data_IF_394048718717
#
_entry.id   IF_394048718717
#
_cell.length_a   1.000
_cell.length_b   1.000
_cell.length_c   1.000
_cell.angle_alpha   90.00
_cell.angle_beta   90.00
_cell.angle_gamma   90.00
#
_symmetry.space_group_name_H-M   'P 1'
#
loop_
_entity.id
_entity.type
_entity.pdbx_description
1 polymer ?
#
# COMPACT_ATOMS: atom_id res chain seq x y z
N UNK A 1 -1.59 12.25 9.32
CA UNK A 1 -1.72 13.74 9.64
C UNK A 1 -2.57 14.46 8.39
N UNK A 2 -2.41 13.80 7.19
CA UNK A 2 -3.15 14.02 6.17
C UNK A 2 -4.85 14.17 5.91
N UNK A 3 -5.67 13.50 7.10
CA UNK A 3 -6.87 13.38 7.29
C UNK A 3 -7.03 14.82 8.57
N UNK A 4 -6.06 15.20 9.18
CA UNK A 4 -6.45 16.48 10.36
C UNK A 4 -7.01 17.76 9.33
N UNK A 5 -7.47 18.50 9.71
CA UNK A 5 -7.35 20.32 10.06
C UNK A 5 -6.67 20.85 9.70
N UNK A 6 -6.52 22.37 9.68
CA UNK A 6 -5.68 23.23 9.26
C UNK A 6 -5.18 23.64 10.60
N UNK A 7 -6.04 23.83 11.97
CA UNK A 7 -5.80 23.97 13.19
C UNK A 7 -4.76 22.74 13.98
N UNK A 8 -5.20 21.36 13.85
CA UNK A 8 -3.96 20.37 14.14
C UNK A 8 -2.96 20.70 13.61
N UNK A 9 -2.71 20.71 12.47
CA UNK A 9 -1.63 21.41 10.92
C UNK A 9 -0.78 22.48 12.03
N UNK A 10 -1.25 23.27 12.25
CA UNK A 10 -0.72 24.43 13.03
C UNK A 10 -0.08 24.24 14.59
N UNK A 11 -1.10 23.40 15.34
CA UNK A 11 -0.69 22.95 16.82
C UNK A 11 0.68 22.00 16.36
N UNK A 12 0.55 21.16 15.79
CA UNK A 12 2.23 19.96 14.99
C UNK A 12 3.10 20.96 14.88
N UNK A 13 2.67 22.24 13.69
CA UNK A 13 4.23 23.19 13.63
C UNK A 13 4.74 23.75 14.58
N UNK A 14 3.56 24.18 15.76
CA UNK A 14 4.64 24.41 17.09
C UNK A 14 5.35 23.64 18.36
N UNK A 15 4.37 22.52 18.17
CA UNK A 15 5.25 21.47 18.68
C UNK A 15 6.25 21.05 18.35
N UNK A 16 7.00 20.64 16.85
CA UNK A 16 7.55 20.22 16.19
C UNK A 16 9.04 21.93 16.05
N UNK A 17 8.02 22.77 15.97
CA UNK A 17 9.93 24.09 16.11
C UNK A 17 9.97 24.29 17.85
N UNK A 18 9.35 23.71 18.81
CA UNK A 18 9.77 25.07 19.92
C UNK A 18 9.59 23.53 21.46
N UNK A 19 9.04 22.81 20.54
CA UNK A 19 8.72 21.23 21.52
C UNK A 19 7.61 21.94 22.99
N UNK A 20 6.82 22.45 22.27
CA UNK A 20 5.74 23.34 23.28
C UNK A 20 4.46 22.75 22.94
N UNK A 21 3.70 23.61 23.30
CA UNK A 21 2.11 23.51 23.65
C UNK A 21 1.36 24.86 24.36
N UNK A 22 0.98 25.97 23.62
CA UNK A 22 0.06 27.02 24.41
C UNK A 22 -1.59 26.59 24.27
N UNK A 23 -1.77 26.82 25.33
CA UNK A 23 -3.14 26.24 25.99
C UNK A 23 -3.44 27.38 26.85
N UNK A 24 -4.64 28.43 25.83
CA UNK A 24 -5.20 29.63 26.76
C UNK A 24 -5.26 29.66 27.67
N UNK A 25 -5.74 28.87 28.60
CA UNK A 25 -6.01 28.88 30.33
C UNK A 25 -4.81 28.59 31.31
N UNK A 26 -3.60 27.54 30.84
CA UNK A 26 -2.61 27.23 31.32
C UNK A 26 -1.99 27.67 30.93
N UNK A 27 -1.60 28.52 30.10
CA UNK A 27 -0.18 28.89 29.22
C UNK A 27 0.40 28.30 28.56
N UNK A 28 2.01 28.55 28.36
CA UNK A 28 2.31 27.39 27.92
C UNK A 28 3.23 25.98 28.39
N UNK A 29 2.66 25.15 27.85
CA UNK A 29 3.72 24.04 28.50
C UNK A 29 5.13 23.70 27.73
N UNK A 30 6.21 23.18 28.32
CA UNK A 30 7.03 23.22 27.15
C UNK A 30 7.69 21.86 27.83
N UNK A 31 8.12 20.95 26.75
CA UNK A 31 8.48 19.48 27.37
C UNK A 31 9.87 19.58 27.76
N UNK A 32 9.82 18.44 28.53
CA UNK A 32 10.92 18.26 29.49
C UNK A 32 12.24 17.87 28.72
N UNK A 33 11.66 16.78 28.11
CA UNK A 33 12.71 15.87 27.16
C UNK A 33 12.04 16.16 25.72
N UNK A 34 13.29 16.40 24.54
CA UNK A 34 13.09 16.95 23.16
C UNK A 34 11.87 14.91 22.58
N UNK A 35 11.01 14.99 22.37
CA UNK A 35 10.24 13.89 21.95
C UNK A 35 10.73 13.46 20.77
N UNK A 36 11.07 12.17 20.37
CA UNK A 36 10.93 11.83 18.61
C UNK A 36 9.97 11.45 18.80
N UNK A 37 9.70 12.02 17.24
CA UNK A 37 8.12 12.21 16.46
C UNK A 37 7.75 11.65 15.20
N UNK A 38 7.22 10.50 14.93
CA UNK A 38 7.26 10.03 13.76
C UNK A 38 5.12 10.17 12.76
N UNK A 39 5.29 11.11 11.99
CA UNK A 39 4.60 11.42 10.97
C UNK A 39 3.98 10.45 9.96
N UNK A 40 3.21 9.98 10.03
CA UNK A 40 2.54 9.21 8.86
C UNK A 40 1.20 9.78 8.11
N UNK A 41 1.68 9.96 6.48
CA UNK A 41 0.68 10.19 5.91
C UNK A 41 0.58 9.08 4.67
N UNK A 42 -0.72 9.23 3.98
CA UNK A 42 -1.22 8.23 2.81
C UNK A 42 -1.94 9.38 1.61
N UNK A 43 -0.88 10.83 1.84
CA UNK A 43 -1.43 11.96 1.07
C UNK A 43 -2.96 11.88 0.13
N UNK A 44 -3.92 11.46 1.12
CA UNK A 44 -5.56 11.89 0.93
C UNK A 44 -5.26 13.27 1.02
N UNK A 45 -4.26 14.26 1.25
CA UNK A 45 -4.37 15.66 0.79
C UNK A 45 -2.68 16.31 0.81
N UNK A 46 -2.43 17.13 0.06
CA UNK A 46 -1.21 17.51 0.31
C UNK A 46 -0.88 18.49 1.92
N UNK A 47 -0.08 17.72 2.91
CA UNK A 47 0.69 18.55 3.92
C UNK A 47 0.96 19.92 3.77
N UNK A 48 0.86 20.88 5.19
CA UNK A 48 1.18 22.47 4.95
C UNK A 48 2.77 22.25 4.59
N UNK A 49 3.30 23.24 3.48
CA UNK A 49 4.75 23.51 3.97
C UNK A 49 5.58 23.88 5.13
N UNK A 50 4.85 24.59 5.53
CA UNK A 50 5.10 24.38 7.05
C UNK A 50 5.74 23.20 7.94
N UNK A 51 4.64 22.27 7.90
CA UNK A 51 5.12 21.11 8.46
C UNK A 51 6.15 20.41 7.49
N UNK A 52 5.74 20.56 6.45
CA UNK A 52 6.91 19.27 5.78
C UNK A 52 8.63 20.00 5.90
N UNK A 53 8.58 21.03 6.22
CA UNK A 53 9.72 21.80 6.54
C UNK A 53 10.80 21.50 7.88
N UNK A 54 10.28 21.21 8.37
CA UNK A 54 10.46 20.28 9.97
C UNK A 54 10.51 19.11 10.16
N UNK A 55 10.33 18.36 9.08
CA UNK A 55 10.65 17.00 9.23
C UNK A 55 11.29 16.18 8.11
N UNK A 56 11.84 15.02 8.57
CA UNK A 56 12.76 14.30 7.82
C UNK A 56 11.91 13.59 6.61
N UNK A 57 11.99 13.80 5.83
CA UNK A 57 10.80 12.94 4.52
C UNK A 57 10.82 12.03 4.08
N UNK A 58 10.29 10.81 5.01
CA UNK A 58 10.72 9.65 3.83
C UNK A 58 9.49 8.76 3.06
N UNK A 59 10.15 8.90 1.78
CA UNK A 59 8.67 8.03 1.09
C UNK A 59 8.90 6.79 0.84
N UNK A 60 7.45 6.22 0.55
CA UNK A 60 7.48 4.71 1.30
C UNK A 60 7.08 4.38 -0.07
N UNK A 61 7.68 3.77 -1.20
CA UNK A 61 6.70 3.14 -2.27
C UNK A 61 5.88 1.77 -1.97
N UNK A 62 5.56 1.42 -2.80
CA UNK A 62 5.21 -0.25 -2.98
C UNK A 62 6.05 -1.12 -2.78
N UNK A 63 6.00 -2.10 -2.46
CA UNK A 63 7.49 -2.97 -2.29
C UNK A 63 7.53 -3.64 -3.44
N UNK A 64 8.79 -4.34 -3.81
CA UNK A 64 9.47 -5.09 -4.53
C UNK A 64 8.81 -6.77 -4.28
N UNK A 65 9.00 -7.23 -5.79
CA UNK A 65 8.05 -8.16 -6.17
C UNK A 65 8.80 -9.60 -4.25
N UNK A 66 9.83 -9.45 -4.40
CA UNK A 66 10.89 -10.41 -3.06
C UNK A 66 10.24 -10.02 -1.93
N UNK A 67 9.86 -8.64 -1.56
CA UNK A 67 9.63 -7.88 -0.40
C UNK A 67 8.05 -8.09 -0.48
N UNK A 68 7.48 -8.34 -1.36
CA UNK A 68 6.06 -8.15 -1.24
C UNK A 68 6.08 -10.18 -0.77
N UNK A 69 7.10 -11.03 -1.43
CA UNK A 69 6.60 -12.16 -1.51
C UNK A 69 6.85 -12.70 0.27
N UNK A 70 7.63 -11.88 0.82
CA UNK A 70 8.53 -11.83 2.30
C UNK A 70 7.22 -11.71 3.40
N UNK A 71 7.00 -10.24 3.18
CA UNK A 71 5.11 -9.92 3.22
C UNK A 71 4.44 -10.91 3.53
N UNK A 72 3.80 -11.64 2.16
CA UNK A 72 2.89 -12.43 2.21
C UNK A 72 3.27 -14.02 3.00
N UNK A 73 4.43 -14.26 2.55
CA UNK A 73 4.96 -15.32 3.71
C UNK A 73 4.43 -15.43 4.94
N UNK A 74 5.03 -14.50 5.52
CA UNK A 74 4.86 -14.12 7.11
C UNK A 74 3.23 -13.36 7.61
N UNK A 75 2.67 -13.28 6.46
CA UNK A 75 1.03 -12.79 7.00
C UNK A 75 0.43 -14.15 6.72
N UNK A 76 0.50 -14.69 5.84
CA UNK A 76 -0.52 -15.93 5.54
C UNK A 76 0.15 -16.97 5.26
N UNK A 77 1.36 -17.95 6.34
CA UNK A 77 2.06 -18.78 5.95
C UNK A 77 2.18 -19.79 5.44
N UNK A 78 0.03 -20.32 5.78
CA UNK A 78 -0.37 -21.38 5.05
C UNK A 78 -0.60 -21.49 3.93
N UNK A 79 -0.77 -20.09 3.25
CA UNK A 79 -0.37 -20.27 1.52
C UNK A 79 0.55 -20.83 0.67
N UNK A 80 0.26 -21.63 -0.36
CA UNK A 80 1.10 -22.20 -0.88
C UNK A 80 2.11 -21.38 -1.32
N UNK A 81 3.55 -21.59 -1.77
CA UNK A 81 4.40 -20.62 -2.39
C UNK A 81 3.73 -19.77 -3.85
N UNK A 82 3.74 -21.46 -4.54
CA UNK A 82 3.29 -20.64 -6.17
C UNK A 82 2.30 -19.74 -6.31
N UNK A 83 0.99 -20.04 -5.31
CA UNK A 83 -0.14 -19.04 -5.66
C UNK A 83 0.06 -17.81 -4.98
N UNK A 84 0.92 -17.65 -3.85
CA UNK A 84 1.79 -16.99 -3.34
C UNK A 84 2.62 -15.57 -4.63
N UNK A 85 3.20 -16.69 -5.21
CA UNK A 85 4.06 -16.25 -6.00
C UNK A 85 3.15 -15.71 -7.39
N UNK A 86 2.21 -16.10 -7.25
CA UNK A 86 1.07 -15.76 -8.75
C UNK A 86 0.90 -14.49 -8.59
N UNK A 87 -0.10 -14.43 -7.11
CA UNK A 87 -0.72 -13.03 -6.49
C UNK A 87 -0.09 -12.18 -6.22
N UNK A 88 1.43 -12.25 -5.93
CA UNK A 88 2.22 -11.39 -6.02
C UNK A 88 2.73 -10.03 -7.14
N UNK A 89 2.93 -11.37 -8.20
CA UNK A 89 3.32 -11.16 -9.69
C UNK A 89 1.73 -10.49 -10.52
N UNK A 90 0.84 -10.86 -9.93
CA UNK A 90 -0.40 -10.30 -10.62
C UNK A 90 -0.73 -8.60 -9.78
N UNK A 91 -0.36 -8.98 -8.77
CA UNK A 91 -0.81 -7.62 -8.39
C UNK A 91 0.39 -6.31 -8.57
N UNK A 92 1.93 -6.83 -8.70
CA UNK A 92 2.84 -6.16 -9.63
C UNK A 92 2.47 -5.69 -10.64
N UNK A 93 1.89 -6.40 -11.88
CA UNK A 93 1.25 -5.73 -13.16
C UNK A 93 0.43 -4.60 -12.52
N UNK A 94 -0.67 -4.90 -12.03
CA UNK A 94 -1.85 -4.32 -11.73
C UNK A 94 -1.26 -3.30 -11.03
N UNK A 95 -0.15 -2.36 -10.40
CA UNK A 95 0.12 -1.54 -10.15
C UNK A 95 1.29 -0.86 -11.00
N UNK A 96 2.00 -1.52 -12.42
CA UNK A 96 2.53 -1.61 -13.45
C UNK A 96 1.18 -0.10 -14.43
N UNK A 97 0.11 -0.65 -14.16
CA UNK A 97 -1.20 0.08 -14.70
C UNK A 97 -1.64 1.69 -14.48
N UNK A 98 -2.32 2.52 -15.34
CA UNK A 98 -2.89 3.72 -15.00
C UNK A 98 -4.18 3.30 -14.23
N UNK A 99 -4.58 3.30 -12.96
CA UNK A 99 -5.66 3.19 -12.34
C UNK A 99 -5.73 4.32 -11.34
N UNK A 100 -7.14 4.14 -10.85
CA UNK A 100 -7.90 5.56 -10.14
C UNK A 100 -6.90 5.10 -8.87
N UNK A 101 -6.98 3.98 -8.46
CA UNK A 101 -6.35 3.33 -7.27
C UNK A 101 -5.47 2.28 -7.25
N UNK A 102 -4.51 2.02 -7.22
CA UNK A 102 -3.26 1.18 -6.91
C UNK A 102 -3.09 0.50 -5.86
N UNK A 103 -3.63 -1.08 -6.21
CA UNK A 103 -3.93 -1.70 -4.87
C UNK A 103 -2.84 -1.75 -3.95
N UNK A 104 -2.53 -2.05 -2.94
CA UNK A 104 -1.89 -1.84 -1.31
C UNK A 104 -1.20 -3.44 -1.22
N UNK A 105 -0.70 -3.10 -0.07
CA UNK A 105 -0.06 -4.22 0.53
C UNK A 105 -1.47 -5.46 1.07
N UNK A 106 -2.00 -4.29 1.81
CA UNK A 106 -3.18 -4.70 2.25
C UNK A 106 -4.15 -5.79 1.78
N UNK A 107 -4.46 -5.27 0.33
CA UNK A 107 -5.38 -5.58 -1.05
C UNK A 107 -4.47 -7.06 -0.64
N UNK A 108 -3.56 -7.03 -0.99
CA UNK A 108 -2.49 -8.18 -1.75
C UNK A 108 -2.88 -9.65 -0.66
N UNK A 109 -2.52 -9.16 0.65
CA UNK A 109 -2.93 -10.10 1.84
C UNK A 109 -4.46 -10.43 1.86
N UNK A 110 -5.23 -9.74 1.86
CA UNK A 110 -6.58 -9.71 2.13
C UNK A 110 -7.25 -10.95 0.43
N UNK A 111 -6.79 -10.67 -0.60
CA UNK A 111 -7.21 -11.27 -1.50
C UNK A 111 -6.28 -12.81 -1.23
N UNK A 112 -4.92 -13.12 -0.71
CA UNK A 112 -4.50 -13.81 -0.29
C UNK A 112 -5.29 -14.79 0.36
N UNK A 113 -5.57 -14.34 1.44
CA UNK A 113 -6.78 -14.99 2.38
C UNK A 113 -8.06 -15.71 1.94
N UNK A 114 -8.62 -14.57 0.80
CA UNK A 114 -9.67 -14.82 0.39
C UNK A 114 -9.54 -16.12 -0.24
N UNK A 115 -8.58 -16.53 -1.56
CA UNK A 115 -8.39 -17.33 -2.66
C UNK A 115 -8.17 -18.51 -2.07
N UNK A 116 -7.13 -18.67 -0.70
CA UNK A 116 -6.83 -19.75 0.64
C UNK A 116 -7.94 -20.15 0.94
N UNK A 117 -8.81 -19.46 1.22
CA UNK A 117 -10.61 -19.72 1.93
C UNK A 117 -11.44 -20.37 0.80
N UNK A 118 -11.27 -19.51 -0.27
CA UNK A 118 -11.69 -20.88 -1.31
C UNK A 118 -11.30 -22.09 -2.08
N UNK A 119 -10.01 -22.44 -1.17
CA UNK A 119 -9.20 -23.74 -1.86
C UNK A 119 -8.76 -23.57 -3.00
N UNK A 120 -8.21 -22.62 -3.41
CA UNK A 120 -7.33 -22.05 -4.45
C UNK A 120 -6.13 -22.46 -4.40
N UNK A 121 -5.64 -22.87 -5.63
CA UNK A 121 -4.13 -23.54 -5.14
C UNK A 121 -3.52 -22.65 -7.08
N UNK A 122 -4.15 -22.08 -7.48
CA UNK A 122 -3.28 -21.45 -8.89
C UNK A 122 -4.46 -20.20 -9.06
N UNK A 123 -4.42 -19.40 -9.56
CA UNK A 123 -5.05 -17.68 -10.31
C UNK A 123 -5.62 -18.64 -11.36
N UNK A 124 -7.17 -19.08 -10.89
CA UNK A 124 -8.05 -19.32 -11.95
C UNK A 124 -8.57 -18.07 -12.63
N UNK A 125 -9.03 -17.98 -13.94
CA UNK A 125 -9.94 -17.10 -14.50
C UNK A 125 -11.32 -16.60 -14.01
N UNK A 126 -12.16 -17.82 -13.81
CA UNK A 126 -13.38 -17.49 -13.04
C UNK A 126 -13.11 -16.70 -11.76
N UNK A 127 -12.47 -17.22 -10.86
CA UNK A 127 -11.78 -17.25 -9.40
C UNK A 127 -11.10 -15.50 -8.98
N UNK A 128 -10.38 -15.43 -10.07
CA UNK A 128 -9.87 -14.01 -10.38
C UNK A 128 -10.96 -12.95 -10.74
N UNK A 129 -11.66 -12.88 -11.49
CA UNK A 129 -12.53 -12.22 -12.05
C UNK A 129 -13.99 -12.11 -10.75
N UNK A 130 -14.57 -13.35 -10.19
CA UNK A 130 -15.10 -13.15 -9.12
C UNK A 130 -14.66 -12.66 -7.73
N UNK A 131 -13.10 -12.16 -7.82
CA UNK A 131 -12.87 -11.60 -6.58
C UNK A 131 -11.66 -10.54 -6.74
N UNK A 132 -11.79 -9.96 -8.19
CA UNK A 132 -11.52 -8.82 -8.31
C UNK A 132 -11.81 -7.70 -7.51
N UNK A 133 -12.86 -7.35 -6.63
CA UNK A 133 -13.10 -6.25 -5.48
C UNK A 133 -12.61 -6.38 -4.52
N UNK A 134 -11.73 -7.55 -4.10
CA UNK A 134 -10.45 -7.62 -2.94
C UNK A 134 -9.74 -6.82 -3.42
N UNK A 135 -9.53 -6.62 -4.54
CA UNK A 135 -8.12 -5.79 -5.01
C UNK A 135 -7.94 -4.72 -5.35
N UNK A 136 -9.33 -4.45 -6.77
CA UNK A 136 -9.61 -3.17 -6.96
C UNK A 136 -11.55 -2.48 -6.77
N UNK A 137 -11.29 -1.29 -6.10
CA UNK A 137 -12.52 -0.34 -5.43
C UNK A 137 -12.94 0.06 -6.09
N UNK A 138 -12.63 0.62 -7.31
CA UNK A 138 -13.44 2.17 -8.81
C UNK A 138 -13.71 0.77 -9.17
N UNK A 139 -15.21 0.77 -10.06
CA UNK A 139 -15.86 0.30 -10.87
C UNK A 139 -15.02 0.24 -12.42
N UNK A 140 -14.14 1.28 -12.75
CA UNK A 140 -13.66 2.08 -13.75
C UNK A 140 -12.45 1.19 -14.21
N UNK A 141 -11.67 0.57 -12.69
CA UNK A 141 -10.59 -0.29 -12.79
C UNK A 141 -10.48 -1.84 -12.90
N UNK A 142 -11.65 -2.14 -12.62
CA UNK A 142 -12.52 -3.80 -12.64
C UNK A 142 -12.74 -3.73 -14.20
N UNK A 143 -13.64 -3.09 -14.70
CA UNK A 143 -14.12 -3.23 -16.27
C UNK A 143 -12.78 -3.24 -17.11
N UNK A 144 -11.97 -2.36 -16.92
CA UNK A 144 -10.70 -2.33 -17.67
C UNK A 144 -9.73 -3.60 -17.47
N UNK A 145 -9.94 -4.20 -16.45
CA UNK A 145 -9.28 -5.80 -16.36
C UNK A 145 -10.43 -6.74 -16.86
N UNK A 146 -11.31 -6.73 -17.32
CA UNK A 146 -12.31 -7.33 -17.79
C UNK A 146 -12.76 -7.28 -19.19
N UNK A 147 -12.18 -6.03 -19.45
CA UNK A 147 -12.10 -5.91 -21.32
C UNK A 147 -10.84 -6.57 -21.75
N UNK A 148 -9.33 -6.01 -20.91
CA UNK A 148 -8.15 -6.63 -21.44
C UNK A 148 -8.53 -8.46 -21.47
N UNK A 149 -9.62 -8.67 -20.71
CA UNK A 149 -9.83 -10.34 -20.76
C UNK A 149 -9.01 -10.60 -19.83
N UNK A 150 -9.16 -11.20 -18.26
CA UNK A 150 -8.96 -11.91 -17.57
C UNK A 150 -7.54 -13.08 -17.71
N UNK A 151 -7.66 -14.31 -18.50
CA UNK A 151 -6.86 -15.07 -19.07
C UNK A 151 -5.54 -14.22 -19.61
N UNK A 152 -5.64 -12.84 -20.46
CA UNK A 152 -4.62 -12.53 -20.91
C UNK A 152 -4.07 -11.67 -19.64
N UNK A 153 -4.53 -11.12 -18.75
CA UNK A 153 -3.84 -10.35 -17.77
C UNK A 153 -2.91 -11.42 -16.85
N UNK A 154 -3.63 -12.43 -16.74
CA UNK A 154 -3.02 -13.72 -15.81
C UNK A 154 -1.56 -14.20 -16.45
N UNK A 155 -1.65 -14.14 -17.91
CA UNK A 155 -0.58 -14.79 -18.43
C UNK A 155 0.64 -13.45 -18.49
N UNK A 156 0.30 -12.17 -18.48
CA UNK A 156 1.28 -11.46 -18.82
C UNK A 156 2.05 -10.76 -17.29
N UNK A 157 1.47 -11.10 -16.13
CA UNK A 157 1.00 -11.21 -14.65
C UNK A 157 2.78 -12.00 -14.64
N UNK A 158 2.22 -13.91 -15.44
CA UNK A 158 3.08 -14.26 -15.57
C UNK A 158 4.60 -14.32 -15.65
N UNK A 159 4.56 -13.31 -17.20
CA UNK A 159 5.49 -13.33 -17.86
C UNK A 159 6.53 -12.23 -16.88
N UNK A 160 5.82 -11.30 -16.54
CA UNK A 160 6.33 -10.02 -15.73
C UNK A 160 7.39 -10.57 -14.57
N UNK A 161 6.51 -11.72 -14.16
CA UNK A 161 7.06 -12.57 -12.56
C UNK A 161 8.54 -13.31 -13.22
N UNK A 162 8.34 -13.88 -14.23
CA UNK A 162 9.55 -14.58 -14.87
C UNK A 162 10.76 -14.03 -15.43
N UNK A 163 9.97 -12.43 -15.71
CA UNK A 163 11.57 -11.44 -16.17
C UNK A 163 12.28 -10.70 -14.89
N UNK A 164 11.39 -10.63 -14.20
CA UNK A 164 11.89 -10.33 -12.80
C UNK A 164 13.11 -11.50 -11.67
N UNK A 165 12.28 -12.60 -11.96
CA UNK A 165 12.92 -13.42 -11.28
C UNK A 165 14.49 -13.72 -12.38
N UNK A 166 14.37 -13.12 -13.45
CA UNK A 166 15.99 -13.21 -14.19
C UNK A 166 16.75 -12.18 -14.11
N UNK A 167 16.01 -11.14 -13.51
CA UNK A 167 17.20 -10.06 -13.42
C UNK A 167 17.71 -10.15 -11.83
N UNK A 168 16.93 -10.56 -10.83
CA UNK A 168 17.67 -10.57 -9.37
C UNK A 168 18.50 -12.03 -9.23
N UNK A 169 18.48 -12.83 -10.17
CA UNK A 169 19.51 -14.31 -10.48
C UNK A 169 20.91 -13.55 -11.40
N UNK A 170 20.88 -12.37 -11.83
CA UNK A 170 22.36 -11.82 -11.86
C UNK A 170 23.06 -10.81 -10.97
#
# INVERSE_FOLDING_TARGET
VDRSDEEFEAFLVEVLSDFQITIPEIGTVKAKKVPFVVLTSNRTRELHDALKRRCLYLWIDYPTFEKEMDIVGSRVPDAQEELARQICGFMQLLRSRDFYKKPGVAETIDWALALMSMGSKDLDPAVVDSTLGCILKYKEDIEKIQEDGIPQVIEKAKMLRERISRQTAK
#
